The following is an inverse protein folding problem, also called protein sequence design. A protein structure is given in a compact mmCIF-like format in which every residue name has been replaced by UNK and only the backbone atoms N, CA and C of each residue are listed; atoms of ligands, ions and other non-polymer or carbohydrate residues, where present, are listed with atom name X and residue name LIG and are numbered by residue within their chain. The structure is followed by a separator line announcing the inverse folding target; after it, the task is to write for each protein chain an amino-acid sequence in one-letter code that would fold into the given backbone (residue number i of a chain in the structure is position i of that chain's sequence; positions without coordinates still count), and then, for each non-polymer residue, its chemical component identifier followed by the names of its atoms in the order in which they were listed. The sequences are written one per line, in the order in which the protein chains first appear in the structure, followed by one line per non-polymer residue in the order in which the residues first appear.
data_IF_509954273494
#
_entry.id   IF_509954273494
#
_cell.length_a   1.000
_cell.length_b   1.000
_cell.length_c   1.000
_cell.angle_alpha   90.00
_cell.angle_beta   90.00
_cell.angle_gamma   90.00
#
_symmetry.space_group_name_H-M   'P 1'
#
loop_
_entity.id
_entity.type
_entity.pdbx_description
1 polymer ?
2 non-polymer ?
3 non-polymer ?
4 water ?
#
# COMPACT_ATOMS: atom_id res chain seq x y z
N UNK A 8 17.14 13.13 -18.88
CA UNK A 8 16.86 11.94 -18.08
C UNK A 8 15.67 12.18 -17.15
N UNK A 9 14.86 11.14 -16.96
CA UNK A 9 13.65 11.23 -16.16
C UNK A 9 13.73 10.25 -14.99
N UNK A 10 13.68 10.71 -13.74
CA UNK A 10 13.78 9.75 -12.62
C UNK A 10 12.56 8.88 -12.44
N UNK A 11 11.36 9.37 -12.76
CA UNK A 11 10.14 8.58 -12.65
C UNK A 11 9.38 8.54 -13.97
N UNK A 12 8.54 7.53 -14.19
CA UNK A 12 7.80 7.44 -15.44
C UNK A 12 6.80 8.56 -15.59
N UNK A 13 6.19 8.59 -16.78
CA UNK A 13 5.24 9.63 -17.17
C UNK A 13 4.08 9.72 -16.19
N UNK A 14 4.00 10.85 -15.49
CA UNK A 14 2.89 11.20 -14.59
C UNK A 14 2.91 10.39 -13.29
N UNK A 15 4.01 9.72 -12.98
CA UNK A 15 4.16 9.13 -11.66
C UNK A 15 4.60 10.21 -10.66
N UNK A 16 4.41 9.91 -9.38
CA UNK A 16 4.84 10.80 -8.31
C UNK A 16 6.19 10.33 -7.78
N UNK A 17 7.03 11.29 -7.41
CA UNK A 17 8.38 11.02 -6.94
C UNK A 17 8.50 11.41 -5.47
N UNK A 18 9.16 10.57 -4.69
CA UNK A 18 9.39 10.84 -3.28
C UNK A 18 10.60 10.06 -2.80
N UNK A 19 11.60 10.77 -2.30
CA UNK A 19 12.76 10.18 -1.65
C UNK A 19 13.31 8.99 -2.46
N UNK A 20 13.69 9.28 -3.69
CA UNK A 20 14.36 8.30 -4.51
C UNK A 20 13.51 7.11 -4.90
N UNK A 21 12.19 7.27 -4.90
CA UNK A 21 11.29 6.20 -5.31
C UNK A 21 10.19 6.79 -6.17
N UNK A 22 9.54 5.93 -6.96
CA UNK A 22 8.49 6.32 -7.87
C UNK A 22 7.21 5.60 -7.47
N UNK A 23 6.18 6.38 -7.15
CA UNK A 23 4.90 5.84 -6.76
C UNK A 23 3.85 6.18 -7.82
N UNK A 24 2.72 5.48 -7.74
CA UNK A 24 1.68 5.59 -8.76
C UNK A 24 0.37 5.12 -8.16
N UNK A 25 -0.62 6.00 -8.10
CA UNK A 25 -1.96 5.63 -7.65
C UNK A 25 -2.82 5.28 -8.86
N UNK A 26 -3.46 4.12 -8.79
CA UNK A 26 -4.31 3.69 -9.89
C UNK A 26 -5.50 4.61 -10.04
N UNK A 27 -6.11 4.57 -11.22
CA UNK A 27 -7.36 5.27 -11.48
C UNK A 27 -8.47 4.28 -11.83
N UNK A 28 -8.23 2.99 -11.66
CA UNK A 28 -9.27 1.96 -11.67
C UNK A 28 -9.11 1.12 -10.40
N UNK A 29 -10.08 0.25 -10.16
CA UNK A 29 -10.09 -0.55 -8.93
C UNK A 29 -9.88 -2.03 -9.24
N UNK A 30 -9.25 -2.72 -8.29
CA UNK A 30 -8.93 -4.13 -8.40
C UNK A 30 -8.95 -4.76 -7.02
N UNK A 31 -9.02 -6.09 -6.99
CA UNK A 31 -8.85 -6.76 -5.72
C UNK A 31 -7.36 -6.87 -5.40
N UNK A 32 -7.05 -7.30 -4.18
CA UNK A 32 -5.69 -7.21 -3.68
C UNK A 32 -4.71 -7.97 -4.57
N UNK A 33 -5.06 -9.21 -4.93
CA UNK A 33 -4.16 -10.01 -5.75
C UNK A 33 -4.03 -9.43 -7.15
N UNK A 34 -5.15 -9.03 -7.75
CA UNK A 34 -5.08 -8.37 -9.05
C UNK A 34 -4.29 -7.07 -8.99
N UNK A 35 -4.17 -6.46 -7.81
CA UNK A 35 -3.44 -5.21 -7.68
C UNK A 35 -1.93 -5.44 -7.74
N UNK A 36 -1.41 -6.35 -6.91
CA UNK A 36 0.01 -6.67 -7.00
C UNK A 36 0.36 -7.14 -8.40
N UNK A 37 -0.52 -7.92 -9.03
CA UNK A 37 -0.34 -8.26 -10.42
C UNK A 37 -0.16 -7.02 -11.27
N UNK A 38 -1.06 -6.04 -11.10
CA UNK A 38 -0.99 -4.82 -11.88
C UNK A 38 0.37 -4.13 -11.72
N UNK A 39 0.85 -4.03 -10.48
CA UNK A 39 2.14 -3.39 -10.25
C UNK A 39 3.27 -4.19 -10.87
N UNK A 40 3.23 -5.53 -10.73
CA UNK A 40 4.22 -6.36 -11.40
C UNK A 40 4.23 -6.11 -12.90
N UNK A 41 3.05 -5.98 -13.51
CA UNK A 41 2.97 -5.76 -14.95
C UNK A 41 3.81 -4.56 -15.39
N UNK A 42 3.94 -3.56 -14.52
CA UNK A 42 4.76 -2.39 -14.83
C UNK A 42 6.12 -2.47 -14.15
N UNK A 43 6.54 -3.66 -13.75
CA UNK A 43 7.82 -3.81 -13.08
C UNK A 43 7.89 -3.04 -11.78
N UNK A 44 6.78 -2.99 -11.05
CA UNK A 44 6.71 -2.32 -9.76
C UNK A 44 6.10 -3.29 -8.75
N UNK A 45 5.89 -2.80 -7.53
CA UNK A 45 5.37 -3.61 -6.44
C UNK A 45 4.28 -2.85 -5.72
N UNK A 46 3.21 -3.56 -5.35
CA UNK A 46 2.23 -2.99 -4.45
C UNK A 46 2.95 -2.46 -3.22
N UNK A 47 2.76 -1.17 -2.93
CA UNK A 47 3.68 -0.43 -2.09
C UNK A 47 3.98 -1.17 -0.79
N UNK A 48 5.26 -1.20 -0.45
CA UNK A 48 5.74 -1.62 0.87
C UNK A 48 6.34 -0.39 1.53
N UNK A 49 5.78 0.00 2.67
CA UNK A 49 6.26 1.17 3.39
C UNK A 49 7.49 0.79 4.19
N UNK A 50 8.52 1.64 4.12
CA UNK A 50 9.78 1.40 4.84
C UNK A 50 10.21 2.53 5.76
N UNK A 51 9.63 3.74 5.62
CA UNK A 51 9.99 4.87 6.46
C UNK A 51 8.73 5.47 7.07
N UNK A 52 8.92 6.24 8.15
CA UNK A 52 7.79 6.96 8.74
C UNK A 52 7.29 8.03 7.78
N UNK A 53 8.21 8.79 7.17
CA UNK A 53 7.80 9.87 6.27
C UNK A 53 7.14 9.31 5.01
N UNK A 54 7.56 8.13 4.56
CA UNK A 54 6.89 7.49 3.44
C UNK A 54 5.41 7.26 3.76
N UNK A 55 5.14 6.73 4.95
CA UNK A 55 3.76 6.53 5.39
C UNK A 55 2.96 7.82 5.31
N UNK A 56 3.42 8.87 6.00
CA UNK A 56 2.66 10.11 6.03
C UNK A 56 2.48 10.67 4.63
N UNK A 57 3.48 10.50 3.78
CA UNK A 57 3.36 10.93 2.39
C UNK A 57 2.21 10.20 1.70
N UNK A 58 2.30 8.86 1.64
CA UNK A 58 1.26 8.08 0.98
C UNK A 58 -0.10 8.26 1.64
N UNK A 59 -0.14 8.21 2.98
CA UNK A 59 -1.40 8.42 3.69
C UNK A 59 -2.05 9.73 3.28
N UNK A 60 -1.24 10.74 2.95
CA UNK A 60 -1.79 12.04 2.56
C UNK A 60 -2.34 12.01 1.14
N UNK A 61 -1.56 11.49 0.19
CA UNK A 61 -2.04 11.42 -1.19
C UNK A 61 -3.32 10.60 -1.26
N UNK A 62 -3.40 9.50 -0.51
CA UNK A 62 -4.56 8.63 -0.55
C UNK A 62 -5.80 9.34 0.00
N UNK A 63 -5.66 9.98 1.17
CA UNK A 63 -6.81 10.61 1.80
C UNK A 63 -7.34 11.77 0.96
N UNK A 64 -6.44 12.67 0.55
CA UNK A 64 -6.87 13.87 -0.18
C UNK A 64 -7.49 13.55 -1.54
N UNK A 65 -7.32 12.33 -2.04
CA UNK A 65 -8.06 11.88 -3.22
C UNK A 65 -9.32 11.12 -2.86
N UNK A 66 -9.62 11.01 -1.56
CA UNK A 66 -10.82 10.30 -1.08
C UNK A 66 -10.97 8.95 -1.79
N UNK A 67 -9.97 8.11 -1.59
CA UNK A 67 -9.91 6.80 -2.21
C UNK A 67 -9.37 5.78 -1.23
N UNK A 68 -10.09 4.68 -1.06
CA UNK A 68 -9.57 3.54 -0.33
C UNK A 68 -8.56 2.80 -1.19
N UNK A 69 -7.35 2.64 -0.67
CA UNK A 69 -6.20 2.24 -1.47
C UNK A 69 -5.51 1.03 -0.86
N UNK A 70 -5.30 -0.01 -1.68
CA UNK A 70 -4.57 -1.19 -1.26
C UNK A 70 -3.10 -0.86 -1.04
N UNK A 71 -2.49 -1.51 -0.04
CA UNK A 71 -1.05 -1.51 0.13
C UNK A 71 -0.59 -2.96 0.25
N UNK A 72 0.69 -3.17 0.01
CA UNK A 72 1.23 -4.51 -0.02
C UNK A 72 1.47 -5.11 1.35
N UNK A 73 0.41 -5.32 2.12
CA UNK A 73 0.50 -5.86 3.46
C UNK A 73 -0.67 -6.79 3.71
N UNK A 74 -0.39 -7.96 4.29
CA UNK A 74 -1.41 -8.97 4.47
C UNK A 74 -1.02 -9.87 5.64
N UNK A 75 -1.96 -10.73 6.04
CA UNK A 75 -1.68 -11.77 7.03
C UNK A 75 -2.09 -13.14 6.49
N UNK A 76 -1.94 -13.33 5.19
CA UNK A 76 -2.32 -14.59 4.55
C UNK A 76 -1.34 -15.71 4.84
N UNK A 77 -0.10 -15.39 5.22
CA UNK A 77 0.83 -16.42 5.68
C UNK A 77 0.38 -17.03 7.00
N UNK A 78 -0.34 -16.27 7.83
CA UNK A 78 -0.77 -16.74 9.14
C UNK A 78 -1.57 -15.65 9.86
N UNK A 79 -2.67 -16.04 10.49
CA UNK A 79 -3.56 -15.06 11.11
C UNK A 79 -2.84 -14.31 12.22
N UNK A 80 -3.00 -12.99 12.23
CA UNK A 80 -2.33 -12.13 13.19
C UNK A 80 -0.91 -11.75 12.82
N UNK A 81 -0.33 -12.37 11.78
CA UNK A 81 1.05 -12.13 11.38
C UNK A 81 1.05 -11.25 10.13
N UNK A 82 1.19 -9.94 10.33
CA UNK A 82 1.13 -8.99 9.23
C UNK A 82 2.50 -8.82 8.61
N UNK A 83 2.56 -9.02 7.30
CA UNK A 83 3.83 -9.16 6.60
C UNK A 83 3.73 -8.53 5.21
N UNK A 84 4.73 -7.74 4.86
CA UNK A 84 4.75 -7.06 3.57
C UNK A 84 5.07 -8.04 2.45
N UNK A 85 4.59 -7.73 1.25
CA UNK A 85 4.71 -8.64 0.12
C UNK A 85 6.16 -8.89 -0.28
N UNK A 86 7.11 -8.16 0.30
CA UNK A 86 8.52 -8.49 0.15
C UNK A 86 9.02 -9.43 1.25
N UNK A 87 8.11 -10.07 1.98
CA UNK A 87 8.51 -10.96 3.05
C UNK A 87 8.77 -10.24 4.36
N UNK A 88 9.22 -8.99 4.27
CA UNK A 88 9.59 -8.25 5.48
C UNK A 88 8.38 -8.17 6.42
N UNK A 89 8.59 -8.22 7.73
CA UNK A 89 7.47 -8.23 8.66
C UNK A 89 7.00 -6.82 9.00
N UNK A 90 5.83 -6.75 9.64
CA UNK A 90 5.30 -5.48 10.12
C UNK A 90 5.92 -5.19 11.47
N UNK A 91 6.75 -4.14 11.53
CA UNK A 91 7.48 -3.85 12.76
C UNK A 91 6.56 -3.23 13.79
N UNK A 92 6.89 -3.36 15.08
CA UNK A 92 6.07 -2.70 16.11
C UNK A 92 5.93 -1.22 15.88
N UNK A 93 6.98 -0.56 15.37
CA UNK A 93 6.93 0.87 15.16
C UNK A 93 5.80 1.24 14.20
N UNK A 94 5.57 0.43 13.16
CA UNK A 94 4.57 0.75 12.16
C UNK A 94 3.15 0.49 12.62
N UNK A 95 2.97 -0.28 13.70
CA UNK A 95 1.62 -0.65 14.13
C UNK A 95 0.81 0.53 14.64
N UNK A 96 1.44 1.68 14.88
CA UNK A 96 0.69 2.86 15.28
C UNK A 96 -0.14 3.43 14.13
N UNK A 97 0.16 3.04 12.89
CA UNK A 97 -0.53 3.59 11.73
C UNK A 97 -1.85 2.90 11.46
N UNK A 98 -2.13 1.77 12.10
CA UNK A 98 -3.47 1.25 12.11
C UNK A 98 -4.43 2.30 12.63
N UNK A 99 -5.65 2.31 12.10
CA UNK A 99 -6.71 3.10 12.69
C UNK A 99 -7.11 2.53 14.04
N UNK A 100 -7.61 3.40 14.91
CA UNK A 100 -8.05 2.94 16.22
C UNK A 100 -9.12 1.87 16.07
N UNK A 101 -8.99 0.80 16.83
CA UNK A 101 -9.88 -0.33 16.70
C UNK A 101 -9.55 -1.26 15.55
N UNK A 102 -8.49 -0.98 14.80
CA UNK A 102 -8.04 -1.86 13.74
C UNK A 102 -6.65 -2.40 14.08
N UNK A 103 -6.28 -3.56 13.55
CA UNK A 103 -7.10 -4.45 12.73
C UNK A 103 -8.09 -5.24 13.58
N UNK A 104 -9.33 -5.34 13.13
CA UNK A 104 -10.36 -6.04 13.88
C UNK A 104 -10.80 -7.35 13.24
N UNK A 105 -10.45 -7.60 11.98
CA UNK A 105 -10.71 -8.88 11.33
C UNK A 105 -12.20 -9.22 11.34
N UNK A 106 -13.03 -8.21 11.12
CA UNK A 106 -14.52 -8.38 11.14
C UNK A 106 -14.94 -9.11 9.85
N UNK A 107 -15.46 -10.33 9.97
CA UNK A 107 -15.88 -11.14 8.81
C UNK A 107 -14.67 -11.75 8.11
N UNK A 108 -13.52 -11.83 8.79
CA UNK A 108 -12.25 -12.35 8.21
C UNK A 108 -11.72 -11.30 7.24
N UNK A 109 -10.61 -10.63 7.57
CA UNK A 109 -10.05 -9.55 6.77
C UNK A 109 -8.53 -9.66 6.80
N UNK A 110 -7.91 -9.92 5.65
CA UNK A 110 -6.51 -10.32 5.59
C UNK A 110 -5.64 -9.40 4.76
N UNK A 111 -6.14 -8.24 4.34
CA UNK A 111 -5.36 -7.30 3.56
C UNK A 111 -5.56 -5.89 4.10
N UNK A 112 -4.52 -5.07 3.97
CA UNK A 112 -4.49 -3.74 4.57
C UNK A 112 -4.64 -2.66 3.51
N UNK A 113 -5.28 -1.56 3.89
CA UNK A 113 -5.58 -0.46 2.99
C UNK A 113 -5.37 0.86 3.71
N UNK A 114 -5.21 1.92 2.92
CA UNK A 114 -5.27 3.27 3.45
C UNK A 114 -6.73 3.69 3.56
N UNK A 115 -7.19 3.97 4.77
CA UNK A 115 -8.54 4.42 5.03
C UNK A 115 -8.45 5.61 5.99
N UNK A 116 -8.68 6.81 5.47
CA UNK A 116 -8.63 8.02 6.27
C UNK A 116 -7.26 8.36 6.85
N UNK A 117 -7.17 8.38 8.18
CA UNK A 117 -5.94 8.79 8.84
C UNK A 117 -4.89 7.68 8.90
N UNK A 118 -5.30 6.43 8.76
CA UNK A 118 -4.39 5.32 8.93
C UNK A 118 -4.80 4.13 8.10
N UNK A 119 -4.58 2.95 8.63
CA UNK A 119 -4.80 1.70 7.92
C UNK A 119 -6.01 0.97 8.50
N UNK A 120 -6.58 0.10 7.67
CA UNK A 120 -7.63 -0.82 8.09
C UNK A 120 -7.43 -2.14 7.36
N UNK A 121 -7.75 -3.23 8.05
CA UNK A 121 -7.78 -4.54 7.44
C UNK A 121 -9.15 -4.76 6.80
N UNK A 122 -9.16 -5.24 5.56
CA UNK A 122 -10.39 -5.50 4.84
C UNK A 122 -10.25 -6.81 4.08
N UNK A 123 -11.32 -7.19 3.39
CA UNK A 123 -11.35 -8.44 2.65
C UNK A 123 -10.57 -8.31 1.36
N UNK A 124 -9.64 -9.24 1.13
CA UNK A 124 -8.72 -9.11 0.00
C UNK A 124 -9.45 -9.15 -1.33
N UNK A 125 -10.60 -9.81 -1.40
CA UNK A 125 -11.35 -9.87 -2.65
C UNK A 125 -12.21 -8.63 -2.87
N UNK A 126 -12.20 -7.69 -1.93
CA UNK A 126 -12.91 -6.43 -2.11
C UNK A 126 -12.09 -5.52 -3.02
N UNK A 127 -12.74 -4.95 -4.03
CA UNK A 127 -12.03 -4.16 -5.03
C UNK A 127 -11.83 -2.73 -4.55
N UNK A 128 -10.59 -2.24 -4.66
CA UNK A 128 -10.22 -0.89 -4.26
C UNK A 128 -9.17 -0.37 -5.22
N UNK A 129 -8.72 0.86 -4.99
CA UNK A 129 -7.59 1.42 -5.72
C UNK A 129 -6.29 0.84 -5.16
N UNK A 130 -5.16 1.21 -5.76
CA UNK A 130 -3.88 0.67 -5.30
C UNK A 130 -2.76 1.61 -5.69
N UNK A 131 -1.62 1.43 -5.02
CA UNK A 131 -0.44 2.27 -5.23
C UNK A 131 0.75 1.36 -5.49
N UNK A 132 1.46 1.60 -6.60
CA UNK A 132 2.64 0.84 -6.95
C UNK A 132 3.89 1.63 -6.56
N UNK A 133 4.98 0.90 -6.33
CA UNK A 133 6.25 1.49 -5.94
C UNK A 133 7.39 0.81 -6.69
N UNK A 134 8.33 1.63 -7.16
CA UNK A 134 9.54 1.11 -7.79
C UNK A 134 10.67 2.10 -7.51
N UNK A 135 11.90 1.63 -7.68
CA UNK A 135 13.07 2.47 -7.44
C UNK A 135 13.21 3.50 -8.55
N UNK A 136 13.57 4.72 -8.17
CA UNK A 136 13.77 5.78 -9.15
C UNK A 136 15.05 5.55 -9.93
N UNK A 137 15.01 5.92 -11.21
CA UNK A 137 16.14 5.73 -12.10
C UNK A 137 17.20 6.80 -11.88
N UNK A 138 18.45 6.40 -12.05
CA UNK A 138 19.57 7.30 -11.86
C UNK A 138 19.84 8.13 -13.11
N UNK A 139 20.15 9.40 -12.91
CA UNK A 139 20.46 10.31 -14.00
C UNK A 139 21.92 10.74 -13.95
#
# INVERSE_FOLDING_TARGET
GSHMERLCHPCPWEWTFFQGNCYFMSNSQRNWHDSITACKEVGAQLVVIKSAEEQNFLQLQSSRSNRFTWMGLSDLNQEGTWQWVDGSPLLPSFKQYWNRGEPNNVGEEDCAEFSGNGWNDDKCNLAKFWICKKSAASCSRDEEQFLSPAPATPNPPPA
#
